data_IF_255885558351
#
_entry.id   IF_255885558351
#
_cell.length_a   1.000
_cell.length_b   1.000
_cell.length_c   1.000
_cell.angle_alpha   90.00
_cell.angle_beta   90.00
_cell.angle_gamma   90.00
#
_symmetry.space_group_name_H-M   'P 1'
#
loop_
_entity.id
_entity.type
_entity.pdbx_description
1 polymer ?
#
# COMPACT_ATOMS: atom_id res chain seq x y z
N UNK A 1 -39.73 20.65 -34.80
CA UNK A 1 -38.47 22.02 -36.22
C UNK A 1 -37.52 22.25 -34.83
N UNK A 2 -36.33 21.91 -35.55
CA UNK A 2 -35.37 21.91 -34.59
C UNK A 2 -35.21 20.35 -33.53
N UNK A 3 -35.08 19.65 -34.59
CA UNK A 3 -34.16 18.45 -33.79
C UNK A 3 -32.91 18.42 -33.14
N UNK A 4 -32.49 18.88 -32.14
CA UNK A 4 -31.27 19.09 -32.10
C UNK A 4 -30.37 17.68 -31.29
N UNK A 5 -29.89 17.09 -32.21
CA UNK A 5 -28.38 16.69 -32.12
C UNK A 5 -28.51 15.62 -31.19
N UNK A 6 -28.03 14.03 -31.70
CA UNK A 6 -27.05 13.20 -31.68
C UNK A 6 -26.09 13.61 -30.88
N UNK A 7 -25.23 13.25 -29.63
CA UNK A 7 -25.12 11.33 -29.73
C UNK A 7 -24.87 11.58 -28.25
N UNK A 8 -25.43 10.49 -28.13
CA UNK A 8 -25.32 9.73 -26.47
C UNK A 8 -23.70 9.00 -26.59
N UNK A 9 -22.70 9.83 -26.41
CA UNK A 9 -21.49 9.63 -25.96
C UNK A 9 -21.70 8.41 -24.93
N UNK A 10 -21.46 7.24 -24.90
CA UNK A 10 -21.64 6.29 -23.82
C UNK A 10 -19.71 5.97 -23.60
N UNK A 11 -19.61 6.93 -22.19
CA UNK A 11 -18.96 6.12 -21.86
C UNK A 11 -19.03 5.20 -20.20
N UNK A 12 -18.54 3.99 -20.45
CA UNK A 12 -18.36 2.96 -19.33
C UNK A 12 -18.04 3.38 -17.87
N UNK A 13 -19.24 2.92 -17.13
CA UNK A 13 -18.35 3.24 -15.59
C UNK A 13 -17.21 1.74 -15.67
N UNK A 14 -16.09 2.50 -15.63
CA UNK A 14 -15.11 1.43 -15.29
C UNK A 14 -15.07 1.09 -13.66
N UNK A 15 -15.96 -0.51 -13.45
CA UNK A 15 -16.03 -0.93 -12.55
C UNK A 15 -14.80 -1.22 -11.92
N UNK A 16 -14.19 -0.57 -10.53
CA UNK A 16 -12.87 -1.66 -10.17
C UNK A 16 -13.26 -1.79 -8.63
N UNK A 17 -14.18 -2.54 -8.55
CA UNK A 17 -14.39 -3.26 -7.14
C UNK A 17 -13.96 -4.89 -6.97
N UNK A 18 -12.72 -4.97 -7.81
CA UNK A 18 -11.83 -6.03 -7.77
C UNK A 18 -10.67 -5.89 -7.35
N UNK A 19 -9.80 -5.09 -6.66
CA UNK A 19 -8.80 -5.03 -6.14
C UNK A 19 -8.55 -5.19 -4.51
N UNK A 20 -9.68 -6.49 -4.26
CA UNK A 20 -9.58 -6.71 -2.42
C UNK A 20 -8.85 -7.95 -2.07
N UNK A 21 -8.09 -9.07 -3.17
CA UNK A 21 -7.66 -10.05 -2.73
C UNK A 21 -6.71 -10.53 -3.09
N UNK A 22 -5.38 -9.23 -2.88
CA UNK A 22 -4.01 -9.61 -3.43
C UNK A 22 -3.68 -9.89 -1.76
N UNK A 23 -2.84 -11.01 -1.04
CA UNK A 23 -2.55 -11.34 0.37
C UNK A 23 -1.65 -10.30 0.57
N UNK A 24 -2.26 -9.46 1.27
CA UNK A 24 -1.52 -8.63 2.25
C UNK A 24 -0.51 -9.25 3.14
N UNK A 25 0.55 -8.56 2.71
CA UNK A 25 2.18 -8.86 3.24
C UNK A 25 1.80 -8.96 4.80
N UNK A 26 2.05 -9.78 5.59
CA UNK A 26 2.70 -9.66 6.94
C UNK A 26 4.04 -8.67 7.38
N UNK A 27 4.34 -8.06 9.06
CA UNK A 27 5.09 -7.02 8.94
C UNK A 27 6.14 -7.69 8.45
N UNK A 28 6.10 -8.65 9.33
CA UNK A 28 8.07 -10.15 8.75
C UNK A 28 8.23 -10.25 7.38
N UNK A 29 7.12 -9.89 6.32
CA UNK A 29 7.21 -9.82 5.04
C UNK A 29 7.19 -8.57 4.53
N UNK A 30 6.86 -7.09 4.69
CA UNK A 30 7.73 -5.86 4.91
C UNK A 30 8.74 -6.08 5.03
N UNK A 31 8.94 -6.24 6.09
CA UNK A 31 10.44 -5.96 6.80
C UNK A 31 11.69 -6.98 5.46
N UNK A 32 11.44 -8.30 5.53
CA UNK A 32 12.32 -9.10 5.01
C UNK A 32 12.03 -8.11 3.57
N UNK A 33 11.05 -7.23 2.62
CA UNK A 33 11.20 -6.94 1.49
C UNK A 33 12.27 -5.77 1.92
N UNK A 34 11.97 -4.70 2.75
CA UNK A 34 12.86 -3.75 3.06
C UNK A 34 14.42 -4.38 3.49
N UNK A 35 15.08 -5.69 3.87
CA UNK A 35 15.67 -5.38 3.99
C UNK A 35 16.62 -6.51 2.83
N UNK A 36 15.82 -7.01 1.82
CA UNK A 36 16.23 -7.12 0.35
C UNK A 36 16.72 -6.09 -0.05
N UNK A 37 15.62 -4.98 -0.20
CA UNK A 37 16.03 -3.86 -0.93
C UNK A 37 17.22 -2.54 -0.32
N UNK A 38 17.50 -2.85 0.95
CA UNK A 38 18.88 -2.02 1.62
C UNK A 38 20.02 -3.02 1.34
N UNK A 39 20.09 -4.58 0.93
CA UNK A 39 21.11 -5.24 0.83
C UNK A 39 21.49 -4.77 -0.66
N UNK A 40 20.71 -4.61 -1.72
CA UNK A 40 20.94 -4.17 -2.67
C UNK A 40 21.30 -2.72 -3.46
N UNK A 41 20.79 -1.70 -2.16
CA UNK A 41 21.54 -0.70 -2.15
C UNK A 41 22.56 -0.62 -2.06
N UNK A 42 23.24 -1.58 -1.13
CA UNK A 42 24.47 -1.68 -0.60
C UNK A 42 25.65 -2.06 -2.10
N UNK A 43 25.20 -2.47 -3.04
CA UNK A 43 25.71 -3.15 -4.58
C UNK A 43 26.58 -1.61 -5.05
N UNK A 44 27.90 -1.82 -5.41
CA UNK A 44 28.78 -0.62 -5.78
C UNK A 44 28.93 -0.89 -7.13
N UNK A 45 27.95 -1.45 -7.61
CA UNK A 45 27.96 -1.30 -9.15
C UNK A 45 26.16 -0.64 -9.93
N UNK A 46 25.80 -0.43 -8.58
CA UNK A 46 23.88 -0.01 -8.53
C UNK A 46 23.95 1.50 -9.09
N UNK A 47 23.62 1.29 -10.33
CA UNK A 47 23.00 2.60 -11.39
C UNK A 47 22.48 3.39 -10.10
N UNK A 48 22.26 4.69 -10.45
CA UNK A 48 21.57 5.56 -9.67
C UNK A 48 19.65 5.66 -9.93
N UNK A 49 19.61 5.32 -10.97
CA UNK A 49 18.29 4.92 -11.49
C UNK A 49 17.33 4.08 -10.80
N UNK A 50 18.41 2.80 -10.59
CA UNK A 50 17.85 1.64 -10.09
C UNK A 50 17.76 1.81 -8.70
N UNK A 51 18.90 2.70 -8.23
CA UNK A 51 18.99 3.03 -6.40
C UNK A 51 18.17 4.45 -5.94
N UNK A 52 17.31 4.19 -6.96
CA UNK A 52 16.46 5.94 -6.53
C UNK A 52 14.66 4.61 -6.60
N UNK A 53 14.59 3.59 -7.40
CA UNK A 53 13.57 2.56 -7.49
C UNK A 53 13.68 1.98 -6.54
N UNK A 54 14.50 1.41 -5.67
CA UNK A 54 14.81 0.31 -4.76
C UNK A 54 14.51 1.30 -3.37
N UNK A 55 14.54 2.25 -3.26
CA UNK A 55 14.46 3.61 -2.15
C UNK A 55 12.93 3.64 -2.35
N UNK A 56 12.69 3.97 -3.27
CA UNK A 56 10.89 4.16 -3.18
C UNK A 56 10.43 2.97 -2.95
N UNK A 57 10.94 1.96 -2.92
CA UNK A 57 10.55 0.44 -2.88
C UNK A 57 10.92 0.70 -1.24
N UNK A 58 11.58 0.27 -1.25
CA UNK A 58 12.17 0.29 0.34
C UNK A 58 10.99 1.39 1.48
N UNK A 59 10.59 2.61 1.07
CA UNK A 59 10.26 3.36 1.87
C UNK A 59 9.04 3.18 2.07
N UNK A 60 8.05 2.66 0.60
CA UNK A 60 7.12 2.00 0.60
C UNK A 60 6.78 0.74 1.56
N UNK A 61 7.42 -0.50 1.58
CA UNK A 61 7.78 -1.41 2.63
C UNK A 61 7.71 -1.27 3.80
N UNK A 62 8.64 -0.23 4.35
CA UNK A 62 8.69 0.53 5.53
C UNK A 62 7.65 1.31 6.21
N UNK A 63 7.49 2.00 5.04
CA UNK A 63 5.60 2.59 5.57
C UNK A 63 4.04 1.83 5.67
N UNK A 64 4.53 0.44 5.18
CA UNK A 64 3.44 -0.31 5.02
C UNK A 64 3.77 -0.95 6.47
N UNK A 65 4.90 -1.57 6.82
CA UNK A 65 5.79 -2.32 8.37
C UNK A 65 5.12 -1.04 9.49
N UNK A 66 5.55 -0.15 9.09
CA UNK A 66 4.80 1.19 10.51
C UNK A 66 3.53 0.72 10.71
N UNK A 67 2.65 1.19 9.82
CA UNK A 67 1.20 1.18 10.16
C UNK A 67 0.54 -0.30 10.07
N UNK A 68 1.19 -1.69 9.56
CA UNK A 68 0.93 -2.75 10.61
C UNK A 68 1.42 -2.45 12.60
N UNK A 69 2.34 -2.31 12.55
CA UNK A 69 2.61 -1.93 13.94
C UNK A 69 1.55 -0.91 14.67
N UNK A 70 1.63 0.31 14.11
CA UNK A 70 0.50 1.11 14.32
C UNK A 70 -0.91 0.96 14.60
N UNK A 71 -1.51 0.10 13.68
CA UNK A 71 -2.83 -0.98 14.02
C UNK A 71 -2.72 -1.56 15.15
N UNK A 72 -1.90 -2.46 15.17
CA UNK A 72 -1.55 -3.21 16.37
C UNK A 72 -1.10 -2.99 17.81
N UNK A 73 -1.14 -1.68 17.90
CA UNK A 73 -0.70 -0.66 19.21
C UNK A 73 -2.51 -0.15 19.23
N UNK A 74 -3.20 0.22 18.44
CA UNK A 74 -4.27 0.74 18.50
C UNK A 74 -5.49 -0.96 19.11
N UNK A 75 -4.76 -1.49 18.59
CA UNK A 75 -6.07 -2.82 18.38
C UNK A 75 -5.55 -3.41 20.27
N UNK A 76 -4.42 -3.59 20.38
CA UNK A 76 -3.82 -3.54 22.11
C UNK A 76 -4.83 -2.90 22.46
N UNK A 77 -4.24 -1.28 22.32
CA UNK A 77 -5.08 -0.16 22.96
C UNK A 77 -6.38 -0.19 23.62
N UNK A 78 -7.07 -0.68 22.21
CA UNK A 78 -8.81 -0.82 22.52
C UNK A 78 -9.08 -2.27 23.21
N UNK A 79 -8.17 -3.04 23.57
CA UNK A 79 -8.37 -4.61 24.29
C UNK A 79 -7.93 -4.13 26.09
N UNK A 80 -7.15 -3.12 25.73
CA UNK A 80 -6.50 -3.06 27.22
C UNK A 80 -7.38 -1.33 28.03
N UNK A 81 -8.37 -1.14 27.67
CA UNK A 81 -9.54 -0.62 28.10
C UNK A 81 -10.63 -1.22 28.36
N UNK A 82 -10.78 -2.16 29.39
CA UNK A 82 -11.80 -2.63 29.95
C UNK A 82 -13.04 -2.10 29.77
N UNK A 83 -14.24 -2.83 29.33
CA UNK A 83 -15.48 -2.29 29.47
C UNK A 83 -15.30 -1.58 31.27
N UNK A 84 -15.52 -0.51 31.20
CA UNK A 84 -15.94 0.76 32.21
C UNK A 84 -17.11 1.01 31.85
N UNK A 85 -17.96 0.46 31.07
CA UNK A 85 -19.66 0.78 30.60
C UNK A 85 -20.57 -0.19 31.10
N UNK A 86 -20.52 -0.88 32.44
CA UNK A 86 -22.19 -1.68 32.58
C UNK A 86 -21.90 -2.18 33.81
#
# INVERSE_FOLDING_TARGET
MQDELFETEKIPPKNTKNAKNAPKKSFEEHVHSLEQAIDRLNDPNLSLKDGMDLYKTAMQELFLAQKLLENAYLEHEKLQTPDKKA
#
